data_IF_056051681957
#
_entry.id   IF_056051681957
#
_cell.length_a   1.000
_cell.length_b   1.000
_cell.length_c   1.000
_cell.angle_alpha   90.00
_cell.angle_beta   90.00
_cell.angle_gamma   90.00
#
_symmetry.space_group_name_H-M   'P 1'
#
loop_
_entity.id
_entity.type
_entity.pdbx_description
1 polymer ?
#
# COMPACT_ATOMS: atom_id res chain seq x y z
N UNK A 1 -15.37 -16.54 -3.27
CA UNK A 1 -14.10 -16.97 -2.56
C UNK A 1 -14.28 -16.46 -1.66
N UNK A 2 -13.16 -17.40 -0.88
CA UNK A 2 -12.79 -17.60 0.51
C UNK A 2 -11.17 -17.63 0.70
N UNK A 3 -11.11 -17.71 1.74
CA UNK A 3 -9.52 -17.01 2.15
C UNK A 3 -9.12 -17.62 3.91
N UNK A 4 -7.93 -17.77 4.13
CA UNK A 4 -7.35 -17.82 5.25
C UNK A 4 -6.65 -17.46 5.54
N UNK A 5 -6.10 -16.12 6.17
CA UNK A 5 -4.54 -16.00 6.72
C UNK A 5 -4.21 -16.43 8.32
N UNK A 6 -2.79 -16.18 8.59
CA UNK A 6 -1.71 -16.56 9.84
C UNK A 6 -2.15 -15.47 10.44
N UNK A 7 -1.89 -14.31 10.44
CA UNK A 7 -2.06 -13.27 11.15
C UNK A 7 -3.65 -12.36 11.55
N UNK A 8 -3.86 -11.58 12.73
CA UNK A 8 -4.95 -11.23 12.93
C UNK A 8 -5.67 -10.26 12.23
N UNK A 9 -4.59 -9.54 11.68
CA UNK A 9 -4.92 -8.10 10.61
C UNK A 9 -5.52 -8.64 9.40
N UNK A 10 -5.18 -9.75 9.04
CA UNK A 10 -5.45 -10.65 7.47
C UNK A 10 -4.51 -10.31 6.59
N UNK A 11 -2.93 -9.66 7.10
CA UNK A 11 -2.29 -9.11 5.89
C UNK A 11 -1.48 -9.83 5.40
N UNK A 12 -1.14 -11.43 5.87
CA UNK A 12 -0.21 -12.44 5.37
C UNK A 12 -1.68 -13.45 4.70
N UNK A 13 -2.51 -13.46 3.72
CA UNK A 13 -3.06 -14.67 3.34
C UNK A 13 -2.21 -15.76 2.73
N UNK A 14 -2.32 -17.08 2.81
CA UNK A 14 -1.52 -17.90 2.56
C UNK A 14 -2.29 -18.54 1.80
N UNK A 15 -3.69 -19.12 1.99
CA UNK A 15 -4.60 -20.30 1.70
C UNK A 15 -5.67 -19.37 0.98
N UNK A 16 -5.91 -19.77 -0.28
CA UNK A 16 -7.71 -18.99 -0.83
C UNK A 16 -7.97 -19.99 -1.49
N UNK A 17 -9.52 -20.35 -1.07
CA UNK A 17 -10.31 -21.06 -2.46
C UNK A 17 -11.05 -20.30 -3.04
N UNK A 18 -11.05 -20.55 -4.40
CA UNK A 18 -11.83 -20.05 -5.67
C UNK A 18 -13.13 -20.67 -6.11
N UNK A 19 -13.92 -20.48 -6.02
CA UNK A 19 -14.85 -21.13 -6.52
C UNK A 19 -15.47 -20.33 -8.33
N UNK A 20 -15.64 -20.90 -9.08
CA UNK A 20 -15.97 -20.23 -11.01
C UNK A 20 -17.81 -20.32 -10.60
N UNK A 21 -17.74 -19.75 -11.92
CA UNK A 21 -19.23 -19.97 -12.23
C UNK A 21 -20.08 -20.98 -12.24
N UNK A 22 -19.03 -22.04 -12.70
CA UNK A 22 -19.44 -23.24 -12.89
C UNK A 22 -19.10 -24.19 -11.99
N UNK A 23 -19.00 -23.36 -10.56
CA UNK A 23 -18.97 -23.96 -9.35
C UNK A 23 -17.90 -24.66 -8.83
N UNK A 24 -17.19 -25.15 -9.94
CA UNK A 24 -15.93 -25.24 -9.91
C UNK A 24 -15.21 -24.77 -8.66
N UNK A 25 -14.17 -25.62 -7.50
CA UNK A 25 -13.17 -25.13 -7.03
C UNK A 25 -12.27 -24.95 -7.25
N UNK A 26 -11.29 -24.27 -6.77
CA UNK A 26 -9.51 -24.23 -6.80
C UNK A 26 -9.27 -23.79 -5.69
N UNK A 27 -8.38 -24.54 -5.10
CA UNK A 27 -7.35 -24.01 -4.05
C UNK A 27 -5.87 -23.87 -4.16
N UNK A 28 -5.99 -22.31 -3.66
CA UNK A 28 -4.42 -21.82 -4.12
C UNK A 28 -3.90 -21.61 -2.66
N UNK A 29 -2.50 -22.45 -2.42
CA UNK A 29 -1.62 -21.66 -1.05
C UNK A 29 -0.47 -21.70 -1.42
N UNK A 30 0.19 -20.47 -0.47
CA UNK A 30 1.67 -19.92 -0.89
C UNK A 30 2.62 -21.16 -0.26
N UNK A 31 3.45 -21.05 -0.79
CA UNK A 31 4.37 -22.44 -0.07
C UNK A 31 5.33 -22.04 1.08
N UNK A 32 4.96 -20.84 1.80
CA UNK A 32 5.38 -20.85 3.07
C UNK A 32 4.14 -20.72 3.60
N UNK A 33 2.73 -21.01 3.77
CA UNK A 33 1.49 -21.60 4.20
C UNK A 33 2.03 -22.10 5.04
N UNK A 34 1.90 -22.16 6.33
CA UNK A 34 1.93 -23.35 7.38
C UNK A 34 0.83 -24.42 7.20
N UNK A 35 -0.28 -24.12 6.18
CA UNK A 35 -1.54 -25.30 5.63
C UNK A 35 -0.92 -25.70 4.08
N UNK A 36 0.37 -25.62 3.37
CA UNK A 36 0.65 -26.26 2.55
C UNK A 36 0.25 -27.81 1.95
N UNK A 37 -0.24 -28.49 3.44
CA UNK A 37 -0.19 -30.13 2.90
C UNK A 37 -1.58 -30.66 3.73
N UNK A 38 -1.70 -28.59 4.19
CA UNK A 38 -3.55 -29.14 5.24
C UNK A 38 -4.58 -28.02 4.92
N UNK A 39 -5.59 -28.64 5.61
CA UNK A 39 -6.85 -27.40 4.81
C UNK A 39 -6.62 -26.52 6.54
N UNK A 40 -7.53 -25.77 6.46
CA UNK A 40 -6.74 -24.50 7.54
C UNK A 40 -8.54 -24.99 8.27
N UNK A 41 -8.19 -25.07 9.04
CA UNK A 41 -9.36 -24.95 10.53
C UNK A 41 -10.41 -24.06 10.09
N UNK A 42 -11.83 -24.86 9.91
CA UNK A 42 -13.11 -23.87 9.89
C UNK A 42 -13.30 -22.79 10.35
N UNK A 43 -13.40 -22.47 11.25
CA UNK A 43 -13.16 -21.20 12.00
C UNK A 43 -12.07 -19.96 11.49
N UNK A 44 -11.13 -20.69 11.00
CA UNK A 44 -9.77 -19.78 10.07
C UNK A 44 -10.09 -19.28 8.49
N UNK A 45 -11.30 -20.36 7.45
CA UNK A 45 -11.85 -19.79 6.48
C UNK A 45 -12.97 -18.86 6.34
N UNK A 46 -12.74 -17.98 5.97
CA UNK A 46 -13.20 -16.69 5.68
C UNK A 46 -13.89 -16.54 4.50
N UNK A 47 -15.12 -15.96 4.30
CA UNK A 47 -15.80 -15.49 3.09
C UNK A 47 -15.46 -14.26 2.65
N UNK A 48 -14.64 -13.58 1.65
CA UNK A 48 -14.12 -12.34 1.19
C UNK A 48 -15.00 -11.67 1.52
N UNK A 49 -14.92 -10.63 1.54
CA UNK A 49 -16.21 -9.06 1.78
C UNK A 49 -15.95 -8.43 1.87
N UNK A 50 -16.80 -7.06 1.92
CA UNK A 50 -16.37 -5.66 1.40
C UNK A 50 -14.77 -5.12 2.14
N UNK A 51 -15.10 -5.62 3.87
CA UNK A 51 -14.02 -5.00 4.84
C UNK A 51 -12.97 -5.79 4.52
N UNK A 52 -12.52 -6.82 4.21
CA UNK A 52 -11.61 -7.63 3.86
C UNK A 52 -10.64 -6.81 2.65
N UNK A 53 -11.29 -5.68 2.35
CA UNK A 53 -10.15 -4.73 1.11
C UNK A 53 -10.74 -3.62 1.47
N UNK A 54 -11.59 -2.83 2.06
CA UNK A 54 -11.95 -1.53 2.50
C UNK A 54 -11.70 -1.83 3.59
N UNK A 55 -11.15 -0.46 4.27
CA UNK A 55 -11.19 -0.34 5.84
C UNK A 55 -12.42 0.27 6.09
N UNK A 56 -13.69 0.02 6.15
CA UNK A 56 -14.90 0.85 5.85
C UNK A 56 -15.78 0.67 6.61
N UNK A 57 -16.45 0.77 7.94
CA UNK A 57 -17.88 1.12 8.07
C UNK A 57 -17.49 2.68 8.84
N UNK A 58 -17.07 3.10 9.28
CA UNK A 58 -17.31 4.61 9.98
C UNK A 58 -15.95 5.38 9.79
N UNK A 59 -14.76 5.22 9.66
CA UNK A 59 -13.71 6.33 9.63
C UNK A 59 -12.84 5.50 8.78
N UNK A 60 -12.17 6.53 7.72
CA UNK A 60 -11.08 6.25 6.53
C UNK A 60 -9.91 6.93 7.06
N UNK A 61 -9.05 6.21 7.56
CA UNK A 61 -7.35 6.30 7.89
C UNK A 61 -6.51 6.19 6.80
N UNK A 62 -6.54 7.73 6.10
CA UNK A 62 -5.86 7.74 4.80
C UNK A 62 -3.76 7.96 5.29
N UNK A 63 -3.31 7.33 4.59
CA UNK A 63 -1.98 7.43 4.80
C UNK A 63 -1.31 9.16 4.59
N UNK A 64 -0.38 9.59 5.05
CA UNK A 64 0.28 10.75 4.90
C UNK A 64 0.52 11.19 3.82
N UNK A 65 0.73 10.44 2.92
CA UNK A 65 0.94 10.98 1.12
C UNK A 65 -0.52 11.47 0.84
N UNK A 66 -1.29 10.84 1.20
CA UNK A 66 -3.16 11.12 0.69
C UNK A 66 -2.98 12.34 1.01
N UNK A 67 -2.92 12.60 2.34
CA UNK A 67 -3.39 13.98 3.39
C UNK A 67 -2.93 14.97 2.37
N UNK A 68 -1.58 14.84 2.85
CA UNK A 68 -0.43 15.76 2.44
C UNK A 68 -0.64 16.29 0.87
N UNK A 69 -0.90 15.51 0.04
CA UNK A 69 -1.08 16.14 -1.63
C UNK A 69 -2.58 16.44 -1.38
N UNK A 70 -3.84 16.02 -1.22
CA UNK A 70 -4.94 16.19 -1.19
C UNK A 70 -5.08 17.68 -0.74
N UNK A 71 -4.47 18.37 0.26
CA UNK A 71 -4.23 19.48 0.95
C UNK A 71 -3.31 20.56 0.04
N UNK A 72 -2.35 19.84 -0.22
CA UNK A 72 -1.46 20.94 -1.58
C UNK A 72 -2.23 21.19 -2.73
N UNK A 73 -3.40 20.02 -3.58
CA UNK A 73 -4.02 19.95 -4.30
C UNK A 73 -5.08 20.98 -4.24
N UNK A 74 -5.79 21.33 -3.27
CA UNK A 74 -6.82 21.98 -2.24
C UNK A 74 -6.73 23.14 -2.23
N UNK A 75 -4.89 23.34 -1.97
CA UNK A 75 -4.39 24.60 -1.63
C UNK A 75 -4.39 25.00 -0.27
N UNK A 76 -5.03 24.18 0.60
CA UNK A 76 -4.92 24.36 1.75
C UNK A 76 -3.18 24.37 2.50
N UNK A 77 -2.01 23.70 1.70
CA UNK A 77 -0.81 23.88 1.95
C UNK A 77 -0.38 24.36 0.99
N UNK A 78 0.37 25.55 0.90
CA UNK A 78 0.46 26.43 -0.50
C UNK A 78 1.64 25.48 -0.60
N UNK A 79 2.20 24.68 -1.68
CA UNK A 79 3.37 24.07 -2.82
C UNK A 79 4.39 25.03 -2.51
N UNK A 80 4.49 26.13 -3.40
CA UNK A 80 5.37 26.57 -3.06
C UNK A 80 6.90 26.72 -1.47
N UNK A 81 5.95 26.39 -0.92
CA UNK A 81 6.52 26.37 0.37
C UNK A 81 8.06 25.29 0.42
N UNK A 82 9.37 25.29 0.70
CA UNK A 82 10.31 24.47 0.63
C UNK A 82 10.04 23.86 1.24
N UNK A 83 10.40 22.53 0.96
CA UNK A 83 10.46 20.92 1.26
C UNK A 83 9.03 20.57 2.52
N UNK A 84 8.11 21.24 2.43
CA UNK A 84 6.75 21.33 3.32
C UNK A 84 5.76 20.00 3.07
N UNK A 85 6.02 19.50 1.79
CA UNK A 85 5.54 18.04 1.53
C UNK A 85 6.29 17.00 2.26
N UNK A 86 7.61 16.82 2.27
CA UNK A 86 8.65 16.07 3.04
C UNK A 86 8.63 16.24 4.65
N UNK A 87 8.47 17.41 5.04
CA UNK A 87 8.50 17.89 6.08
C UNK A 87 7.06 17.36 6.91
N UNK A 88 5.98 17.75 6.46
CA UNK A 88 5.13 17.26 6.75
C UNK A 88 4.64 15.56 6.58
N UNK A 89 5.05 14.91 6.07
CA UNK A 89 5.64 13.43 5.72
C UNK A 89 5.68 12.94 6.76
N UNK A 90 7.31 13.58 7.23
CA UNK A 90 7.77 12.81 8.05
C UNK A 90 7.03 13.14 9.56
N UNK A 91 6.53 14.31 9.75
CA UNK A 91 5.84 14.82 11.25
C UNK A 91 4.53 13.80 11.29
N UNK A 92 3.70 13.33 10.19
CA UNK A 92 2.44 12.87 10.11
C UNK A 92 2.63 10.77 9.71
N UNK A 93 3.77 10.63 9.34
CA UNK A 93 4.14 9.17 9.49
C UNK A 93 4.88 8.83 11.05
N UNK A 94 5.36 9.92 12.27
CA UNK A 94 6.04 9.27 13.61
C UNK A 94 4.67 8.99 14.31
N UNK A 95 5.15 7.70 14.93
CA UNK A 95 4.51 7.75 16.17
C UNK A 95 4.46 8.59 17.41
N UNK A 96 3.21 8.98 18.05
CA UNK A 96 2.95 9.65 19.00
C UNK A 96 2.08 8.78 20.21
N UNK A 97 2.32 9.40 21.84
CA UNK A 97 1.81 8.37 22.69
C UNK A 97 0.27 9.17 22.92
N UNK A 98 0.03 10.25 22.63
CA UNK A 98 -1.16 11.44 22.92
C UNK A 98 -1.39 12.30 21.63
N UNK A 99 -2.82 12.14 21.61
CA UNK A 99 -2.82 13.66 20.59
C UNK A 99 -2.06 15.09 20.61
N UNK A 100 -2.15 15.49 22.45
CA UNK A 100 -1.23 16.66 23.04
C UNK A 100 -0.13 16.72 22.41
N UNK A 101 0.91 15.62 22.97
CA UNK A 101 2.09 15.67 22.02
C UNK A 101 2.21 15.32 21.20
N UNK A 102 1.64 14.98 20.39
CA UNK A 102 1.86 15.32 18.73
C UNK A 102 1.22 16.59 17.92
N UNK A 103 0.58 17.33 18.52
CA UNK A 103 0.44 17.96 18.03
C UNK A 103 1.44 19.66 18.20
N UNK A 104 1.90 19.07 19.72
CA UNK A 104 2.91 20.25 20.14
C UNK A 104 4.67 20.41 19.38
N UNK A 105 4.55 18.20 19.30
CA UNK A 105 5.82 18.15 18.76
C UNK A 105 5.85 18.36 17.27
N UNK A 106 4.80 18.35 16.11
CA UNK A 106 4.60 18.51 14.90
C UNK A 106 4.61 20.06 14.89
N UNK A 107 4.00 21.02 15.69
CA UNK A 107 4.06 22.25 15.87
C UNK A 107 5.73 22.93 16.08
N UNK A 108 6.54 22.36 16.78
CA UNK A 108 7.82 22.73 17.19
C UNK A 108 8.59 21.95 16.10
N UNK A 109 8.53 20.82 15.65
CA UNK A 109 9.58 20.34 14.40
C UNK A 109 9.64 21.16 13.58
N UNK A 110 8.21 21.23 12.73
CA UNK A 110 8.34 22.41 11.66
C UNK A 110 9.11 23.27 11.60
N UNK A 111 7.94 24.09 12.77
CA UNK A 111 8.62 25.68 13.26
C UNK A 111 10.08 25.58 13.48
N UNK A 112 10.26 25.01 14.37
CA UNK A 112 11.76 24.93 14.04
C UNK A 112 12.66 24.64 13.08
N UNK A 113 12.39 23.85 12.07
CA UNK A 113 13.17 23.29 10.80
C UNK A 113 12.84 24.82 9.99
N UNK A 114 11.82 25.67 10.12
CA UNK A 114 11.65 26.59 9.15
C UNK A 114 12.41 27.78 9.53
N UNK A 115 12.89 28.19 10.87
CA UNK A 115 13.13 29.24 11.85
C UNK A 115 14.77 28.82 11.71
N UNK A 116 15.24 27.59 11.27
CA UNK A 116 16.91 26.86 11.75
C UNK A 116 17.60 27.06 9.92
N UNK A 117 16.55 26.48 9.13
CA UNK A 117 16.84 25.76 8.06
C UNK A 117 16.58 26.29 6.99
N UNK A 118 15.32 27.46 6.73
CA UNK A 118 14.96 28.16 6.07
C UNK A 118 14.54 29.48 6.87
N UNK A 119 15.68 29.72 7.00
CA UNK A 119 14.83 31.08 8.09
C UNK A 119 14.83 32.63 7.60
N UNK A 120 15.57 32.60 6.01
CA UNK A 120 15.28 33.67 5.07
C UNK A 120 14.08 33.69 4.15
N UNK A 121 13.47 32.17 4.22
CA UNK A 121 12.02 32.25 3.65
C UNK A 121 11.49 32.47 4.87
N UNK A 122 11.55 31.97 6.06
CA UNK A 122 10.24 32.04 7.28
C UNK A 122 10.25 33.57 7.61
N UNK A 123 11.17 34.29 7.77
CA UNK A 123 10.98 36.05 7.53
C UNK A 123 10.04 36.50 7.20
N UNK A 124 10.20 35.88 5.66
CA UNK A 124 9.20 36.68 4.74
C UNK A 124 8.17 35.93 4.60
N UNK A 125 7.87 34.73 4.97
CA UNK A 125 6.67 33.90 4.69
C UNK A 125 6.07 33.41 5.98
N UNK A 126 6.45 34.18 6.93
CA UNK A 126 6.11 33.48 8.13
C UNK A 126 4.49 32.93 8.49
N UNK A 127 3.67 33.93 7.78
CA UNK A 127 2.12 33.57 8.43
C UNK A 127 1.82 32.32 7.09
N UNK A 128 2.68 31.81 6.27
CA UNK A 128 2.49 30.54 5.59
C UNK A 128 2.93 29.82 5.50
N UNK A 129 3.97 29.93 6.71
CA UNK A 129 4.06 28.54 6.63
C UNK A 129 3.25 28.33 7.98
N UNK A 130 3.38 28.96 8.68
CA UNK A 130 2.29 29.15 10.24
C UNK A 130 0.78 28.64 9.86
N UNK A 131 0.46 28.74 8.42
CA UNK A 131 -0.81 28.14 8.49
C UNK A 131 -0.44 26.78 7.81
N UNK A 132 0.21 26.59 7.29
CA UNK A 132 0.47 24.94 6.68
C UNK A 132 0.77 24.18 7.85
N UNK A 133 1.49 24.77 9.08
CA UNK A 133 1.58 23.92 10.02
C UNK A 133 0.55 23.51 10.73
N UNK A 134 -0.57 24.60 10.92
CA UNK A 134 -1.67 24.34 11.47
C UNK A 134 -2.29 23.42 10.41
N UNK A 135 -2.41 23.48 9.52
CA UNK A 135 -3.18 22.06 8.67
C UNK A 135 -2.37 20.85 8.31
N UNK A 136 -1.56 20.80 8.46
CA UNK A 136 -0.81 19.73 9.02
C UNK A 136 -1.12 19.15 10.71
N UNK A 137 -0.94 20.00 11.35
CA UNK A 137 -1.63 19.41 12.96
C UNK A 137 -3.43 19.12 12.38
N UNK A 138 -4.32 19.88 12.24
CA UNK A 138 -5.35 19.70 11.47
C UNK A 138 -5.61 18.14 10.90
N UNK A 139 -4.95 17.69 9.73
CA UNK A 139 -4.84 16.21 9.03
C UNK A 139 -4.47 15.58 10.20
N UNK A 140 -3.23 15.26 11.07
CA UNK A 140 -2.90 14.53 12.12
C UNK A 140 -4.11 14.14 12.92
N UNK A 141 -5.15 15.47 13.63
CA UNK A 141 -6.01 15.33 15.06
C UNK A 141 -7.11 14.65 14.06
N UNK A 142 -7.55 14.51 12.91
CA UNK A 142 -8.72 14.39 12.16
C UNK A 142 -8.32 12.86 12.04
N UNK A 143 -6.94 12.26 11.93
CA UNK A 143 -6.96 11.37 11.26
C UNK A 143 -5.93 9.92 11.64
N UNK A 144 -5.46 10.54 12.65
CA UNK A 144 -4.39 9.49 13.65
C UNK A 144 -5.23 9.67 15.44
N UNK A 145 -4.70 8.92 15.89
CA UNK A 145 -5.79 8.45 17.37
C UNK A 145 -4.66 7.84 17.80
N UNK A 146 -3.58 8.42 18.64
CA UNK A 146 -2.63 7.37 19.13
C UNK A 146 -3.09 6.74 20.22
N UNK A 147 -3.84 7.23 21.05
CA UNK A 147 -4.40 6.83 22.26
C UNK A 147 -5.72 5.48 22.11
N UNK A 148 -5.79 5.59 20.86
CA UNK A 148 -6.98 4.48 20.11
C UNK A 148 -6.18 3.31 19.36
N UNK A 149 -4.66 3.18 19.32
CA UNK A 149 -3.67 2.97 18.48
C UNK A 149 -4.32 2.75 17.08
N UNK A 150 -5.32 4.11 16.48
CA UNK A 150 -5.87 4.19 14.71
C UNK A 150 -5.00 5.14 14.23
N UNK A 151 -4.31 4.24 13.17
CA UNK A 151 -3.91 4.71 11.90
C UNK A 151 -4.25 4.48 10.70
N UNK A 152 -3.23 4.71 9.59
CA UNK A 152 -3.09 4.21 8.45
C UNK A 152 -2.68 2.43 8.47
N UNK A 153 -1.50 2.76 9.32
CA UNK A 153 -0.72 1.43 9.02
C UNK A 153 -0.95 0.16 10.11
N UNK A 154 -1.83 0.45 11.01
CA UNK A 154 -2.59 -0.50 11.92
C UNK A 154 -4.13 -0.61 11.41
N UNK A 155 -4.67 0.00 10.66
CA UNK A 155 -5.85 -0.06 10.21
C UNK A 155 -5.82 0.05 8.22
N UNK A 156 -4.96 -0.70 7.34
CA UNK A 156 -4.61 -0.42 6.07
C UNK A 156 -5.95 -0.95 5.20
N UNK A 157 -6.06 0.33 4.44
CA UNK A 157 -6.72 0.40 3.33
C UNK A 157 -6.36 -0.64 2.36
N UNK A 158 -6.91 -1.59 1.81
CA UNK A 158 -6.16 -2.89 0.77
C UNK A 158 -6.74 -2.80 -0.83
N UNK A 159 -7.11 -1.39 -0.66
CA UNK A 159 -7.74 -0.96 -2.34
C UNK A 159 -6.45 -0.84 -3.31
N UNK A 160 -5.50 -0.23 -2.45
CA UNK A 160 -3.96 -0.10 -3.05
C UNK A 160 -2.98 -0.80 -2.57
N UNK A 161 -1.21 -0.89 -3.10
CA UNK A 161 -0.37 -1.98 -2.68
C UNK A 161 0.82 -1.03 -2.53
N UNK A 162 0.58 0.18 -2.53
CA UNK A 162 1.34 1.23 -1.80
C UNK A 162 2.57 1.57 -0.56
N UNK A 163 1.42 1.53 0.82
CA UNK A 163 1.98 1.27 2.22
C UNK A 163 0.71 0.66 2.83
N UNK A 164 0.22 -0.63 2.44
CA UNK A 164 -0.28 -1.75 2.62
C UNK A 164 0.02 -2.92 1.17
N UNK A 165 0.06 -4.66 1.71
CA UNK A 165 0.04 -5.46 0.90
C UNK A 165 -1.17 -5.28 -0.38
N UNK A 166 -1.91 -4.88 0.12
CA UNK A 166 -3.13 -4.65 -0.88
C UNK A 166 -3.82 -6.17 -1.45
N UNK A 167 -3.57 -5.89 -2.49
CA UNK A 167 -4.20 -6.74 -3.71
C UNK A 167 -3.21 -8.02 -3.34
N UNK A 168 -1.85 -7.89 -3.23
CA UNK A 168 -0.82 -8.68 -3.42
C UNK A 168 -0.44 -9.45 -1.98
N UNK A 169 -1.35 -9.63 -1.40
CA UNK A 169 -1.82 -10.70 -0.71
C UNK A 169 -2.34 -11.98 -0.79
N UNK A 170 -2.76 -11.33 -1.88
CA UNK A 170 -3.09 -13.10 -2.87
C UNK A 170 -2.20 -13.02 -3.70
N UNK A 171 -2.11 -11.66 -4.79
CA UNK A 171 -1.60 -11.43 -6.28
C UNK A 171 -0.31 -11.14 -6.04
N UNK A 172 0.61 -12.52 -5.02
CA UNK A 172 2.16 -12.28 -4.73
C UNK A 172 3.20 -12.85 -5.76
N UNK A 173 2.09 -14.12 -6.63
CA UNK A 173 2.81 -14.94 -7.40
C UNK A 173 3.61 -16.15 -7.15
N UNK A 174 3.44 -16.38 -5.99
CA UNK A 174 3.66 -17.40 -4.86
C UNK A 174 2.29 -18.10 -5.34
N UNK A 175 1.55 -17.83 -4.96
CA UNK A 175 0.15 -18.94 -4.49
C UNK A 175 -0.43 -19.99 -5.50
N UNK A 176 0.04 -20.89 -5.36
CA UNK A 176 0.18 -22.04 -6.44
C UNK A 176 -1.13 -23.20 -6.25
N UNK A 177 -2.23 -23.43 -7.11
CA UNK A 177 -3.20 -24.20 -7.42
C UNK A 177 -2.81 -25.46 -6.83
N UNK A 178 -3.21 -25.71 -5.84
CA UNK A 178 -4.03 -27.33 -5.40
C UNK A 178 -4.22 -28.05 -6.07
N UNK A 179 -4.34 -28.72 -6.79
CA UNK A 179 -5.30 -29.78 -7.78
C UNK A 179 -5.60 -31.04 -7.06
N UNK A 180 -6.76 -31.53 -6.43
CA UNK A 180 -6.46 -32.68 -5.28
C UNK A 180 -5.49 -33.67 -5.71
N UNK A 181 -4.69 -33.66 -4.41
CA UNK A 181 -3.40 -34.87 -4.56
C UNK A 181 -2.55 -34.16 -5.40
N UNK A 182 -1.77 -33.16 -5.85
CA UNK A 182 -0.46 -33.75 -6.74
C UNK A 182 0.72 -32.58 -6.02
N UNK A 183 1.30 -33.54 -5.29
CA UNK A 183 2.68 -32.47 -4.79
C UNK A 183 3.23 -31.88 -5.73
N UNK A 184 3.68 -30.80 -5.12
CA UNK A 184 4.67 -29.59 -5.94
C UNK A 184 5.96 -30.24 -6.08
N UNK A 185 6.56 -29.81 -7.59
CA UNK A 185 7.85 -30.54 -8.66
C UNK A 185 8.75 -29.83 -7.16
N UNK A 186 9.84 -30.52 -6.99
CA UNK A 186 10.87 -29.96 -6.44
C UNK A 186 12.05 -29.34 -7.19
N UNK A 187 12.10 -27.68 -6.69
CA UNK A 187 13.18 -27.36 -6.94
C UNK A 187 12.96 -25.93 -8.25
N UNK A 188 13.11 -25.28 -7.66
CA UNK A 188 12.55 -23.69 -8.76
C UNK A 188 14.15 -22.42 -8.97
N UNK A 189 14.66 -23.42 -8.63
CA UNK A 189 16.22 -22.78 -8.77
C UNK A 189 16.84 -21.95 -10.38
N UNK A 190 16.07 -22.68 -11.14
CA UNK A 190 15.81 -21.79 -12.75
C UNK A 190 14.62 -21.01 -13.09
N UNK A 191 14.88 -19.41 -12.27
CA UNK A 191 14.08 -18.42 -13.01
C UNK A 191 14.62 -17.49 -14.01
N UNK A 192 14.37 -17.69 -15.27
CA UNK A 192 14.85 -17.21 -16.67
C UNK A 192 14.39 -17.22 -17.54
N UNK A 193 12.90 -17.22 -18.01
CA UNK A 193 12.39 -17.86 -19.29
C UNK A 193 11.08 -16.76 -19.08
N UNK A 194 10.44 -16.15 -20.19
CA UNK A 194 9.02 -15.29 -20.06
C UNK A 194 8.08 -15.90 -19.98
N UNK A 195 6.97 -15.54 -18.82
CA UNK A 195 5.23 -16.02 -18.85
C UNK A 195 5.04 -16.03 -20.14
N UNK A 196 4.26 -17.10 -20.36
CA UNK A 196 3.96 -17.41 -21.38
C UNK A 196 2.23 -16.67 -21.62
N UNK A 197 1.78 -16.39 -23.62
CA UNK A 197 1.27 -15.77 -24.05
C UNK A 197 -0.17 -16.45 -22.96
N UNK A 198 -1.45 -15.50 -22.89
CA UNK A 198 -3.11 -15.54 -22.41
C UNK A 198 -3.57 -16.72 -22.90
N UNK A 199 -3.73 -17.79 -23.43
CA UNK A 199 -3.82 -18.45 -24.09
C UNK A 199 -3.51 -20.02 -23.18
N UNK A 200 -2.79 -20.13 -22.63
CA UNK A 200 -2.63 -21.54 -22.15
C UNK A 200 -3.22 -21.88 -20.62
N UNK A 201 -3.78 -20.99 -20.00
CA UNK A 201 -4.46 -21.63 -18.40
C UNK A 201 -5.64 -22.48 -18.46
N UNK A 202 -5.06 -23.91 -18.70
CA UNK A 202 -5.87 -24.98 -17.91
C UNK A 202 -5.35 -25.88 -16.89
N UNK A 203 -5.64 -25.87 -15.69
CA UNK A 203 -5.62 -26.61 -14.71
C UNK A 203 -3.95 -26.39 -13.82
N UNK A 204 -3.93 -25.74 -12.96
CA UNK A 204 -2.38 -25.52 -12.52
C UNK A 204 -1.55 -24.25 -11.63
N UNK A 205 -2.86 -23.47 -12.21
CA UNK A 205 -2.39 -21.70 -12.19
C UNK A 205 -1.67 -21.03 -10.60
N UNK A 206 -0.50 -20.20 -10.77
CA UNK A 206 -0.41 -19.50 -9.53
C UNK A 206 -1.23 -18.07 -9.54
N UNK A 207 -1.98 -17.62 -8.60
CA UNK A 207 -2.20 -16.09 -8.66
C UNK A 207 -1.67 -15.74 -9.61
N UNK A 208 -1.77 -14.62 -10.63
CA UNK A 208 -0.77 -13.97 -11.24
C UNK A 208 -0.68 -12.45 -10.28
N UNK A 209 0.67 -11.95 -10.39
CA UNK A 209 1.22 -10.77 -10.01
C UNK A 209 0.60 -9.41 -10.81
N UNK A 210 0.27 -9.32 -12.14
CA UNK A 210 0.78 -8.65 -13.53
C UNK A 210 -0.08 -7.73 -12.36
N UNK A 211 0.61 -6.35 -12.95
CA UNK A 211 -0.27 -5.09 -12.46
C UNK A 211 -1.11 -4.70 -13.84
N UNK A 212 -1.01 -5.07 -14.95
CA UNK A 212 -1.96 -4.77 -15.88
C UNK A 212 -3.11 -5.54 -15.73
N UNK A 213 -3.16 -6.29 -15.01
CA UNK A 213 -4.90 -7.54 -14.24
C UNK A 213 -5.83 -6.17 -13.50
N UNK A 214 -4.97 -5.14 -12.85
CA UNK A 214 -5.78 -3.86 -12.05
C UNK A 214 -5.25 -2.66 -13.13
N UNK A 215 -4.55 -2.19 -13.09
CA UNK A 215 -4.07 -1.24 -13.64
C UNK A 215 -3.78 -0.74 -15.14
N UNK A 216 -4.12 0.31 -15.47
CA UNK A 216 -4.01 0.59 -17.18
C UNK A 216 -3.41 2.44 -17.08
N UNK A 217 -2.16 1.97 -16.80
CA UNK A 217 -1.18 3.15 -17.16
C UNK A 217 -1.12 4.07 -18.13
N UNK A 218 -2.38 5.07 -18.30
CA UNK A 218 -2.46 5.82 -19.42
C UNK A 218 -1.22 7.16 -19.88
N UNK A 219 -0.69 7.52 -18.40
CA UNK A 219 0.27 9.14 -18.72
C UNK A 219 0.93 8.67 -17.49
N UNK A 220 2.58 8.86 -17.62
CA UNK A 220 3.28 8.82 -16.54
C UNK A 220 4.64 10.00 -16.81
N UNK A 221 5.29 9.93 -15.94
CA UNK A 221 6.91 10.73 -16.33
C UNK A 221 6.58 11.77 -15.71
N UNK A 222 8.28 12.47 -15.62
CA UNK A 222 7.98 14.07 -14.78
C UNK A 222 7.39 14.81 -15.62
N UNK A 223 7.24 16.77 -14.86
CA UNK A 223 6.38 17.25 -15.72
C UNK A 223 7.20 17.75 -16.71
N UNK A 224 6.34 18.23 -17.90
CA UNK A 224 6.94 18.56 -19.51
C UNK A 224 8.03 17.21 -20.03
N UNK A 225 7.47 16.36 -19.67
CA UNK A 225 8.16 14.45 -20.25
C UNK A 225 7.12 13.87 -19.88
N UNK A 226 6.44 13.81 -20.15
CA UNK A 226 4.87 12.67 -19.73
C UNK A 226 5.33 11.83 -20.84
N UNK A 227 5.04 10.80 -20.84
CA UNK A 227 4.38 9.93 -21.76
C UNK A 227 2.60 9.37 -21.73
N UNK A 228 2.33 9.29 -22.68
CA UNK A 228 0.68 8.97 -22.82
C UNK A 228 0.63 8.07 -23.81
N UNK A 229 -0.03 6.87 -23.19
CA UNK A 229 -0.49 5.73 -23.86
C UNK A 229 -2.23 5.22 -23.46
N UNK A 230 -2.96 5.35 -24.38
CA UNK A 230 -4.40 5.34 -23.82
C UNK A 230 -4.67 3.25 -23.83
N UNK A 231 -3.52 2.62 -24.76
CA UNK A 231 -3.29 1.12 -24.69
C UNK A 231 -2.99 0.66 -23.30
N UNK A 232 -2.27 1.58 -22.58
CA UNK A 232 -1.33 1.67 -21.28
C UNK A 232 -0.35 1.14 -21.09
N UNK A 233 0.61 1.42 -20.73
CA UNK A 233 2.27 1.81 -20.61
C UNK A 233 2.63 1.18 -19.01
N UNK A 234 3.85 0.49 -19.92
CA UNK A 234 4.72 -0.36 -18.65
C UNK A 234 5.18 1.04 -17.33
N UNK A 235 5.36 0.67 -16.19
CA UNK A 235 5.10 1.36 -15.23
C UNK A 235 6.71 1.59 -15.10
N UNK A 236 6.60 3.09 -15.12
CA UNK A 236 8.46 3.29 -14.28
C UNK A 236 8.31 3.87 -13.06
N UNK A 237 9.65 3.29 -12.41
CA UNK A 237 9.77 3.79 -10.83
C UNK A 237 10.21 5.43 -10.92
N UNK A 238 9.66 6.09 -10.20
CA UNK A 238 10.09 7.73 -10.51
C UNK A 238 11.47 7.81 -9.86
N UNK A 239 11.79 6.98 -9.25
CA UNK A 239 13.59 7.61 -8.81
C UNK A 239 14.93 6.54 -9.97
N UNK A 240 14.04 6.06 -11.02
CA UNK A 240 14.37 5.19 -12.24
C UNK A 240 14.50 3.63 -11.60
N UNK A 241 15.68 2.65 -12.48
CA UNK A 241 15.71 1.67 -11.61
C UNK A 241 14.39 0.12 -12.55
N UNK A 242 14.72 -0.90 -12.38
CA UNK A 242 13.93 -2.03 -13.02
C UNK A 242 13.87 -2.48 -11.59
N UNK A 243 14.25 -2.85 -10.12
CA UNK A 243 13.91 -3.52 -9.39
C UNK A 243 12.66 -4.02 -8.98
N UNK A 244 11.92 -2.59 -9.07
CA UNK A 244 10.41 -2.72 -8.98
C UNK A 244 9.69 -4.45 -9.67
N UNK A 245 10.12 -5.00 -10.94
CA UNK A 245 10.35 -5.77 -11.06
C UNK A 245 10.46 -7.34 -10.40
N UNK A 246 11.53 -7.20 -9.72
CA UNK A 246 11.34 -8.14 -8.57
C UNK A 246 11.07 -8.57 -7.28
N UNK A 247 10.93 -7.21 -6.59
CA UNK A 247 10.83 -6.66 -5.47
C UNK A 247 9.22 -6.12 -5.32
N UNK A 248 8.32 -6.29 -4.39
CA UNK A 248 7.51 -5.52 -3.77
C UNK A 248 7.55 -4.12 -3.41
N UNK A 249 6.50 -3.01 -3.97
CA UNK A 249 6.95 -1.38 -3.80
C UNK A 249 7.24 -1.47 -2.41
N UNK A 250 6.20 -2.17 -1.70
CA UNK A 250 6.20 -1.75 0.26
C UNK A 250 7.46 -1.86 0.48
N UNK A 251 8.20 -3.14 0.30
CA UNK A 251 9.15 -3.32 0.76
C UNK A 251 10.63 -1.96 1.12
N UNK A 252 10.17 -1.62 0.08
CA UNK A 252 10.94 0.47 0.24
C UNK A 252 9.95 1.43 0.72
N UNK A 253 8.77 1.21 0.69
CA UNK A 253 7.23 2.51 0.68
C UNK A 253 6.57 1.83 2.16
N UNK A 254 7.39 1.53 2.77
CA UNK A 254 6.37 1.01 4.39
C UNK A 254 5.87 1.91 5.02
N UNK A 255 5.83 3.59 4.46
CA UNK A 255 5.82 4.77 5.16
C UNK A 255 5.88 5.01 6.22
N UNK A 256 7.23 4.61 6.96
CA UNK A 256 8.17 4.56 7.52
C UNK A 256 8.12 3.64 8.64
N UNK A 257 9.76 3.37 8.71
CA UNK A 257 10.32 2.45 9.74
C UNK A 257 10.45 3.97 10.91
#
# INVERSE_FOLDING_TARGET
MFYAAEDEQRQNITWVKSIGKDEKEIVYVSPKSKWKNTTPPADRIRKMDCIDCHNRPTHQFSAPYRLVNDAMQYGQIDASIPKIKEKAMEALSKQYKTQNEAITAIEDNLRGYYKSKQSDYYKINAAKVDAAIKTVIELFSKNMFPEMKARWDTHPDNIGHLVSPGCFRCHDGEHRAVSGGVTPPPDLSAVGEPIPSESQKSSGGVISRNCKSCHLIVEQGPKGQTEKNIDGLEFRHPAGGEEWKEMNCIDCHSGGA
#
